data_IF_172539334221
#
_entry.id   IF_172539334221
#
_cell.length_a   1.000
_cell.length_b   1.000
_cell.length_c   1.000
_cell.angle_alpha   90.00
_cell.angle_beta   90.00
_cell.angle_gamma   90.00
#
_symmetry.space_group_name_H-M   'P 1'
#
loop_
_entity.id
_entity.type
_entity.pdbx_description
1 polymer ?
#
# COMPACT_ATOMS: atom_id res chain seq x y z
N UNK A 1 1.74 -9.42 -11.01
CA UNK A 1 2.74 -9.15 -9.95
C UNK A 1 2.32 -9.00 -8.49
N UNK A 2 3.25 -9.89 -7.37
CA UNK A 2 3.51 -9.12 -6.47
C UNK A 2 3.88 -8.27 -5.89
N UNK A 3 3.49 -7.43 -4.47
CA UNK A 3 4.79 -6.93 -3.66
C UNK A 3 4.56 -6.99 -2.45
N UNK A 4 5.56 -6.73 -1.50
CA UNK A 4 4.99 -6.11 -0.02
C UNK A 4 5.61 -5.04 -0.09
N UNK A 5 5.05 -4.30 0.31
CA UNK A 5 5.51 -2.42 0.53
C UNK A 5 5.48 -2.70 2.57
N UNK A 6 6.53 -1.49 2.66
CA UNK A 6 6.79 -1.21 3.95
C UNK A 6 6.25 0.26 4.01
N UNK A 7 4.91 0.22 4.90
CA UNK A 7 4.86 1.24 5.05
C UNK A 7 5.14 2.03 6.65
N UNK A 8 5.20 3.20 6.62
CA UNK A 8 5.71 3.84 8.06
C UNK A 8 4.56 4.58 8.62
N UNK A 9 3.82 4.85 9.31
CA UNK A 9 2.52 5.87 9.99
C UNK A 9 1.57 5.36 10.29
N UNK A 10 1.18 3.54 9.70
CA UNK A 10 0.12 3.37 9.86
C UNK A 10 0.02 2.34 12.17
N UNK A 11 -0.59 3.27 12.28
CA UNK A 11 -1.02 2.93 13.77
C UNK A 11 -1.96 3.06 14.01
N UNK A 12 -3.08 2.72 13.50
CA UNK A 12 -4.14 2.22 13.76
C UNK A 12 -4.92 1.64 12.73
N UNK A 13 -6.32 1.33 13.19
CA UNK A 13 -7.05 0.31 12.24
C UNK A 13 -7.26 1.29 10.59
N UNK A 14 -8.25 2.77 11.29
CA UNK A 14 -8.17 3.77 10.70
C UNK A 14 -7.17 3.80 9.10
N UNK A 15 -5.62 3.91 9.59
CA UNK A 15 -4.66 4.19 9.04
C UNK A 15 -4.72 3.02 8.07
N UNK A 16 -4.68 1.61 8.53
CA UNK A 16 -4.99 0.51 7.95
C UNK A 16 -5.65 0.67 6.59
N UNK A 17 -6.51 1.13 7.14
CA UNK A 17 -8.29 0.92 5.58
C UNK A 17 -7.54 1.79 4.94
N UNK A 18 -6.87 3.36 5.29
CA UNK A 18 -6.69 4.71 4.58
C UNK A 18 -5.70 3.99 3.06
N UNK A 19 -4.44 2.86 3.61
CA UNK A 19 -3.59 2.74 2.91
C UNK A 19 -4.47 1.39 2.08
N UNK A 20 -5.06 0.81 2.70
CA UNK A 20 -5.90 -0.57 1.60
C UNK A 20 -6.23 -0.09 0.60
N UNK A 21 -7.47 1.39 0.82
CA UNK A 21 -8.38 1.79 0.00
C UNK A 21 -7.74 2.34 -0.82
N UNK A 22 -6.32 3.09 -0.92
CA UNK A 22 -5.33 3.97 -1.47
C UNK A 22 -4.65 2.85 -2.49
N UNK A 23 -4.61 1.83 -1.84
CA UNK A 23 -3.95 0.69 -3.02
C UNK A 23 -4.63 0.12 -3.53
N UNK A 24 -5.93 -0.35 -3.04
CA UNK A 24 -6.90 -0.86 -3.90
C UNK A 24 -7.61 0.16 -4.92
N UNK A 25 -7.63 1.28 -5.40
CA UNK A 25 -7.85 1.88 -6.05
C UNK A 25 -7.38 2.15 -7.64
N UNK A 26 -6.18 1.55 -7.04
CA UNK A 26 -4.74 1.74 -8.13
C UNK A 26 -5.23 0.51 -9.33
N UNK A 27 -5.33 1.26 -11.02
CA UNK A 27 -5.20 -0.06 -11.42
C UNK A 27 -4.76 -1.10 -12.23
N UNK A 28 -5.03 -2.10 -11.67
CA UNK A 28 -4.84 -3.35 -12.46
C UNK A 28 -4.49 -4.07 -10.94
N UNK A 29 -4.79 -3.54 -10.00
CA UNK A 29 -4.67 -4.21 -8.46
C UNK A 29 -5.99 -5.13 -8.37
N UNK A 30 -5.48 -5.98 -7.72
CA UNK A 30 -6.37 -7.66 -7.81
C UNK A 30 -6.88 -7.46 -6.58
N UNK A 31 -5.87 -7.45 -5.13
CA UNK A 31 -6.02 -7.32 -3.97
C UNK A 31 -4.79 -7.21 -2.97
N UNK A 32 -5.50 -6.52 -2.19
CA UNK A 32 -4.31 -5.76 -1.12
C UNK A 32 -4.66 -6.13 0.75
N UNK A 33 -3.49 -7.12 0.92
CA UNK A 33 -3.88 -7.45 2.61
C UNK A 33 -2.29 -6.26 3.10
N UNK A 34 -3.25 -5.78 4.14
CA UNK A 34 -1.92 -4.43 5.15
C UNK A 34 -2.08 -5.12 6.13
N UNK A 35 -1.61 -5.13 7.06
CA UNK A 35 -0.95 -6.00 8.26
C UNK A 35 0.05 -4.59 9.19
N UNK A 36 -1.08 -4.35 9.98
CA UNK A 36 -0.53 -3.49 10.98
C UNK A 36 0.30 -3.79 11.96
N UNK A 37 0.18 -4.47 12.41
CA UNK A 37 1.53 -5.05 13.29
C UNK A 37 3.20 -5.39 12.29
N UNK A 38 2.73 -5.78 11.57
CA UNK A 38 4.70 -5.68 10.92
C UNK A 38 4.25 -4.21 9.75
N UNK A 39 3.28 -3.42 10.09
CA UNK A 39 3.56 -2.19 9.09
C UNK A 39 3.98 -2.63 7.38
N UNK A 40 3.29 -3.21 7.25
CA UNK A 40 3.54 -3.46 5.50
C UNK A 40 1.82 -3.83 5.27
N UNK A 41 2.13 -3.96 3.52
CA UNK A 41 1.00 -3.84 2.82
C UNK A 41 1.28 -4.72 1.43
N UNK A 42 0.85 -5.85 0.94
CA UNK A 42 1.03 -6.68 0.07
C UNK A 42 -0.26 -6.64 -0.82
N UNK A 43 0.97 -6.42 -2.18
CA UNK A 43 -0.36 -6.28 -3.50
C UNK A 43 -0.17 -6.91 -4.07
N UNK A 44 -1.11 -7.82 -4.94
CA UNK A 44 -1.31 -8.59 -6.13
C UNK A 44 -1.75 -7.71 -7.41
N UNK A 45 -1.22 -7.45 -8.04
CA UNK A 45 -2.00 -6.90 -9.19
C UNK A 45 -1.50 -7.59 -10.79
N UNK A 46 -2.72 -7.40 -11.88
CA UNK A 46 -2.33 -7.86 -13.02
C UNK A 46 -1.28 -7.20 -13.65
N UNK A 47 -0.80 -6.07 -13.49
CA UNK A 47 0.23 -5.38 -14.31
C UNK A 47 1.75 -5.14 -13.30
N UNK A 48 2.85 -4.61 -14.06
CA UNK A 48 3.74 -4.41 -13.19
C UNK A 48 3.61 -3.02 -12.75
N UNK A 49 3.82 -2.56 -11.66
CA UNK A 49 3.96 -1.20 -11.03
C UNK A 49 5.09 -1.00 -10.12
N UNK A 50 5.38 0.36 -10.29
CA UNK A 50 6.78 0.32 -10.13
C UNK A 50 6.80 1.30 -8.77
N UNK A 51 7.81 1.45 -7.74
CA UNK A 51 7.98 1.82 -6.68
C UNK A 51 7.87 2.95 -6.55
N UNK A 52 8.40 3.88 -7.59
CA UNK A 52 7.67 5.06 -7.48
C UNK A 52 6.17 5.98 -7.53
N UNK A 53 5.33 4.83 -8.54
CA UNK A 53 4.41 4.90 -8.21
C UNK A 53 3.14 4.61 -6.64
N UNK A 54 4.17 3.59 -5.95
CA UNK A 54 3.64 2.75 -5.05
C UNK A 54 3.58 4.02 -3.94
N UNK A 55 4.76 4.84 -3.97
CA UNK A 55 5.78 5.91 -3.36
C UNK A 55 4.26 7.22 -3.43
N UNK A 56 3.95 7.31 -4.41
CA UNK A 56 3.72 8.41 -5.13
C UNK A 56 1.67 8.07 -3.79
N UNK A 57 1.21 6.94 -4.34
CA UNK A 57 0.05 6.67 -3.93
C UNK A 57 0.08 6.73 -1.96
N UNK A 58 1.05 6.22 -1.47
CA UNK A 58 0.91 5.91 0.08
C UNK A 58 1.64 7.34 0.64
N UNK A 59 2.25 8.14 0.01
CA UNK A 59 1.97 9.51 0.27
C UNK A 59 1.11 10.22 -0.13
N UNK A 60 0.31 10.43 -0.92
CA UNK A 60 -0.88 11.03 -0.81
C UNK A 60 -1.99 10.76 0.19
N UNK A 61 -1.99 9.55 0.34
CA UNK A 61 -2.72 8.61 1.46
C UNK A 61 -2.32 9.50 2.73
N UNK A 62 -1.41 10.00 2.85
CA UNK A 62 -0.30 10.70 4.16
C UNK A 62 0.26 9.82 4.80
N UNK A 63 0.72 8.66 4.29
CA UNK A 63 1.71 7.93 5.08
C UNK A 63 2.96 8.12 4.46
N UNK A 64 4.13 7.41 4.53
CA UNK A 64 5.27 7.21 4.04
C UNK A 64 5.67 5.47 3.72
N UNK A 65 6.27 5.67 2.30
CA UNK A 65 6.75 3.91 1.88
C UNK A 65 8.14 3.87 2.07
N UNK A 66 8.75 2.93 3.03
CA UNK A 66 10.05 2.79 3.86
C UNK A 66 10.32 1.45 2.30
N UNK A 67 11.27 2.42 1.68
CA UNK A 67 12.37 1.29 0.71
C UNK A 67 12.71 -0.16 1.49
#
# INVERSE_FOLDING_TARGET
MEKTLKVNGMMCAHCQQHVHDALAAMEGVSKVDVNLEAGTAHVVAGREISNAEFKKVIADAGYEMAD
#
